data_IF_135362844571
#
_entry.id   IF_135362844571
#
_cell.length_a   1.000
_cell.length_b   1.000
_cell.length_c   1.000
_cell.angle_alpha   90.00
_cell.angle_beta   90.00
_cell.angle_gamma   90.00
#
_symmetry.space_group_name_H-M   'P 1'
#
loop_
_entity.id
_entity.type
_entity.pdbx_description
1 polymer ?
#
# COMPACT_ATOMS: atom_id res chain seq x y z
N UNK A 1 30.42 -3.13 14.34
CA UNK A 1 30.08 -2.91 12.82
C UNK A 1 28.83 -3.26 13.14
N UNK A 2 28.43 -1.87 12.87
CA UNK A 2 27.14 -2.13 12.87
C UNK A 2 26.62 -1.36 11.18
N UNK A 3 26.01 -2.25 10.29
CA UNK A 3 25.59 -1.99 8.93
C UNK A 3 24.78 -1.09 8.98
N UNK A 4 24.70 -0.93 6.97
CA UNK A 4 23.99 0.43 6.88
C UNK A 4 23.10 0.29 5.90
N UNK A 5 21.68 0.12 5.85
CA UNK A 5 20.94 -0.10 4.99
C UNK A 5 20.78 1.08 3.83
N UNK A 6 20.89 0.90 2.59
CA UNK A 6 20.71 2.53 1.62
C UNK A 6 19.12 2.40 0.96
N UNK A 7 18.06 3.58 1.57
CA UNK A 7 17.27 3.66 0.98
C UNK A 7 17.16 5.36 0.86
N UNK A 8 17.84 5.71 0.06
CA UNK A 8 17.49 7.09 -0.21
C UNK A 8 16.36 7.41 -1.19
N UNK A 9 15.14 7.35 -1.15
CA UNK A 9 13.64 8.10 -1.15
C UNK A 9 13.85 9.47 -1.10
N UNK A 10 14.17 9.83 -2.34
CA UNK A 10 14.29 11.20 -2.12
C UNK A 10 12.60 11.60 -3.28
N UNK A 11 12.11 11.92 -1.80
CA UNK A 11 10.30 12.29 -2.94
C UNK A 11 10.28 13.61 -1.83
N UNK A 12 10.80 14.85 -3.09
CA UNK A 12 10.68 16.44 -2.47
C UNK A 12 8.86 16.69 -2.38
N UNK A 13 8.52 17.22 -1.62
CA UNK A 13 7.19 17.71 -1.76
C UNK A 13 7.63 19.32 -2.57
N UNK A 14 6.38 19.42 -3.27
CA UNK A 14 6.08 21.34 -3.75
C UNK A 14 6.86 22.12 -3.10
N UNK A 15 7.81 22.77 -3.62
CA UNK A 15 8.03 23.72 -3.24
C UNK A 15 6.88 24.63 -3.56
N UNK A 16 5.66 25.15 -2.86
CA UNK A 16 4.88 26.15 -3.03
C UNK A 16 6.07 27.49 -2.72
N UNK A 17 6.32 27.91 -4.24
CA UNK A 17 6.88 29.43 -4.15
C UNK A 17 5.66 30.13 -3.86
N UNK A 18 5.71 30.51 -2.44
CA UNK A 18 5.03 32.16 -2.07
C UNK A 18 6.10 32.81 -2.76
N UNK A 19 5.97 33.33 -3.90
CA UNK A 19 6.33 34.36 -4.49
C UNK A 19 6.08 35.78 -3.58
N UNK A 20 6.23 36.22 -2.22
CA UNK A 20 6.45 37.20 -2.10
C UNK A 20 7.48 38.24 -2.83
N UNK A 21 7.02 38.92 -3.19
CA UNK A 21 7.91 40.58 -4.27
C UNK A 21 8.03 41.20 -3.52
N UNK A 22 9.51 41.22 -2.66
CA UNK A 22 10.04 42.78 -2.22
C UNK A 22 11.55 42.82 -2.69
N UNK A 23 11.89 44.04 -3.05
CA UNK A 23 12.93 44.50 -3.01
C UNK A 23 13.68 46.04 -2.22
N UNK A 24 14.53 45.77 -2.11
CA UNK A 24 15.61 46.84 -1.01
C UNK A 24 15.22 46.93 0.73
N UNK A 25 16.73 45.93 1.17
CA UNK A 25 17.18 47.23 2.29
C UNK A 25 16.77 46.81 3.80
N UNK A 26 17.13 46.28 4.65
CA UNK A 26 17.72 46.26 5.54
C UNK A 26 18.49 45.15 6.40
N UNK A 27 19.47 45.56 7.17
CA UNK A 27 20.60 44.20 7.42
C UNK A 27 20.50 44.44 9.00
N UNK A 28 20.22 43.16 9.14
CA UNK A 28 19.59 43.06 10.70
C UNK A 28 19.95 41.04 10.67
N UNK A 29 21.17 40.81 11.68
CA UNK A 29 21.16 39.61 12.21
C UNK A 29 20.86 38.50 12.31
N UNK A 30 21.75 37.70 12.02
CA UNK A 30 21.77 36.14 11.85
C UNK A 30 21.68 35.85 13.66
N UNK A 31 20.35 35.34 13.76
CA UNK A 31 20.24 34.10 14.69
C UNK A 31 19.62 32.65 13.42
N UNK A 32 21.01 31.68 13.83
CA UNK A 32 20.99 29.89 13.10
C UNK A 32 20.85 29.57 14.83
N UNK A 33 19.97 27.96 14.41
CA UNK A 33 18.85 27.93 13.93
C UNK A 33 18.00 27.04 14.88
N UNK A 34 16.74 27.13 15.51
CA UNK A 34 15.99 26.20 16.00
C UNK A 34 14.96 25.37 14.93
N UNK A 35 15.55 24.78 14.31
CA UNK A 35 15.41 23.77 13.17
C UNK A 35 14.71 22.65 14.27
N UNK A 36 13.31 23.06 14.67
CA UNK A 36 12.41 21.91 15.23
C UNK A 36 12.18 21.00 13.76
N UNK A 37 12.74 20.94 13.16
CA UNK A 37 11.76 19.51 12.68
C UNK A 37 11.06 18.46 13.58
N UNK A 38 9.97 18.79 13.80
CA UNK A 38 8.89 17.95 14.01
C UNK A 38 8.62 17.38 12.94
N UNK A 39 9.32 16.43 12.82
CA UNK A 39 8.72 15.71 11.48
C UNK A 39 7.60 15.18 12.22
N UNK A 40 6.38 15.58 11.67
CA UNK A 40 4.79 15.29 12.52
C UNK A 40 4.81 14.02 12.39
N UNK A 41 4.64 14.08 14.07
CA UNK A 41 4.63 12.69 14.83
C UNK A 41 3.08 11.67 14.00
N UNK A 42 2.92 11.98 12.93
CA UNK A 42 1.56 11.50 12.47
C UNK A 42 1.64 10.90 10.91
N UNK A 43 2.88 10.32 10.97
CA UNK A 43 3.47 9.19 10.26
C UNK A 43 2.80 7.96 11.23
N UNK A 44 3.02 7.56 11.64
CA UNK A 44 2.32 6.85 12.66
C UNK A 44 1.10 6.56 12.48
N UNK A 45 0.49 5.98 11.60
CA UNK A 45 -0.77 5.54 11.01
C UNK A 45 -0.96 4.31 11.78
N UNK A 46 -1.68 3.63 13.20
CA UNK A 46 -1.81 2.56 12.70
C UNK A 46 -1.97 1.55 11.71
N UNK A 47 -1.81 0.23 11.32
CA UNK A 47 -1.72 0.02 10.45
C UNK A 47 -3.25 -0.46 10.09
N UNK A 48 -3.19 0.17 8.32
CA UNK A 48 -4.50 0.48 7.99
C UNK A 48 -4.82 -0.99 7.55
N UNK A 49 -5.81 -1.71 8.10
CA UNK A 49 -6.35 -2.96 7.99
C UNK A 49 -6.26 -3.62 6.19
N UNK A 50 -6.63 -2.44 5.86
CA UNK A 50 -5.65 -2.99 3.97
C UNK A 50 -4.55 -3.28 4.16
N UNK A 51 -3.84 -2.49 4.41
CA UNK A 51 -1.96 -2.73 4.71
C UNK A 51 -2.28 -4.01 5.24
N UNK A 52 -2.10 -4.08 6.33
CA UNK A 52 -2.17 -5.49 6.82
C UNK A 52 -2.70 -6.63 5.83
N UNK A 53 -3.96 -6.37 5.34
CA UNK A 53 -4.16 -7.33 3.98
C UNK A 53 -3.31 -7.58 2.97
N UNK A 54 -2.36 -6.76 2.47
CA UNK A 54 -1.74 -6.55 1.49
C UNK A 54 -0.28 -7.43 1.51
N UNK A 55 -0.31 -6.79 2.90
CA UNK A 55 1.03 -7.67 3.88
C UNK A 55 0.66 -9.34 4.12
N UNK A 56 -0.69 -9.59 4.17
CA UNK A 56 -0.91 -10.91 4.02
C UNK A 56 -1.07 -11.96 2.84
N UNK A 57 -1.36 -10.93 1.78
CA UNK A 57 -1.16 -11.56 0.35
C UNK A 57 0.25 -11.38 -0.20
N UNK A 58 1.17 -10.69 0.32
CA UNK A 58 2.34 -10.51 -0.08
C UNK A 58 2.93 -12.17 0.61
N UNK A 59 2.73 -12.20 2.24
CA UNK A 59 3.46 -13.24 2.71
C UNK A 59 3.17 -14.67 2.17
N UNK A 60 1.35 -14.87 1.68
CA UNK A 60 0.84 -16.52 1.35
C UNK A 60 1.05 -16.43 -0.06
N UNK A 61 0.37 -15.27 -0.99
CA UNK A 61 0.72 -15.58 -2.39
C UNK A 61 2.08 -15.14 -2.82
N UNK A 62 2.70 -14.16 -2.52
CA UNK A 62 3.51 -13.54 -3.06
C UNK A 62 4.52 -14.06 -4.21
N UNK A 63 4.62 -15.33 -4.46
CA UNK A 63 5.13 -16.61 -4.94
C UNK A 63 4.40 -16.95 -6.25
N UNK A 64 2.71 -16.52 -6.00
CA UNK A 64 2.22 -17.41 -6.78
C UNK A 64 1.81 -16.15 -8.10
N UNK A 65 1.41 -16.38 -9.05
CA UNK A 65 1.40 -15.75 -10.46
C UNK A 65 -0.04 -15.59 -10.87
N UNK A 66 -0.42 -14.34 -10.81
CA UNK A 66 -1.83 -14.01 -11.67
C UNK A 66 -1.16 -13.62 -13.51
N UNK A 67 -1.72 -14.89 -13.97
CA UNK A 67 -1.13 -14.37 -15.71
C UNK A 67 0.24 -14.86 -15.65
N UNK A 68 0.76 -13.44 -16.42
CA UNK A 68 2.24 -13.51 -16.46
C UNK A 68 2.60 -12.75 -16.08
N UNK A 69 2.37 -11.83 -14.36
CA UNK A 69 2.88 -11.62 -13.44
C UNK A 69 2.66 -12.20 -12.15
N UNK A 70 3.68 -11.86 -10.95
CA UNK A 70 4.21 -12.53 -10.02
C UNK A 70 3.10 -11.69 -8.84
N UNK A 71 2.20 -11.98 -7.90
CA UNK A 71 1.93 -11.41 -7.04
C UNK A 71 2.74 -10.14 -6.45
N UNK A 72 3.88 -11.34 -5.81
CA UNK A 72 4.59 -10.17 -4.96
C UNK A 72 5.85 -9.01 -5.44
N UNK A 73 6.57 -9.71 -6.27
CA UNK A 73 7.29 -8.97 -7.61
C UNK A 73 6.19 -7.94 -8.54
N UNK A 74 5.61 -8.34 -8.93
CA UNK A 74 4.98 -7.42 -9.85
C UNK A 74 4.02 -6.70 -9.55
N UNK A 75 3.45 -6.97 -9.20
CA UNK A 75 1.80 -6.55 -8.61
C UNK A 75 1.75 -5.72 -7.11
N UNK A 76 2.65 -5.65 -6.26
CA UNK A 76 2.55 -5.48 -4.77
C UNK A 76 3.64 -4.77 -4.80
N UNK A 77 5.13 -5.25 -5.30
CA UNK A 77 6.22 -4.43 -4.78
C UNK A 77 6.32 -2.93 -6.17
N UNK A 78 5.76 -3.31 -7.25
CA UNK A 78 5.82 -2.28 -8.06
C UNK A 78 4.69 -1.45 -8.11
N UNK A 79 3.67 -1.75 -6.70
CA UNK A 79 2.40 -0.91 -6.26
C UNK A 79 1.44 -0.75 -8.11
N UNK A 80 1.43 -1.78 -8.65
CA UNK A 80 0.32 -1.84 -10.03
C UNK A 80 -1.01 -1.23 -9.00
N UNK A 81 -1.52 -0.15 -9.87
CA UNK A 81 -2.41 0.25 -9.88
C UNK A 81 -3.57 -0.33 -9.89
N UNK A 82 -3.89 -1.03 -10.95
CA UNK A 82 -5.11 -2.04 -11.06
C UNK A 82 -5.26 -2.65 -10.18
N UNK A 83 -4.45 -3.81 -9.55
CA UNK A 83 -4.58 -4.92 -9.04
C UNK A 83 -5.08 -3.86 -7.78
N UNK A 84 -4.11 -3.36 -7.12
CA UNK A 84 -4.61 -2.72 -5.70
C UNK A 84 -5.39 -2.00 -5.43
N UNK A 85 -6.45 -1.27 -6.65
CA UNK A 85 -7.56 -0.68 -6.67
C UNK A 85 -8.95 -1.95 -6.53
N UNK A 86 -8.21 -2.96 -7.73
CA UNK A 86 -9.56 -3.83 -7.34
C UNK A 86 -9.62 -4.64 -6.46
N UNK A 87 -8.13 -5.03 -5.55
CA UNK A 87 -7.81 -5.39 -4.29
C UNK A 87 -8.88 -4.93 -3.47
N UNK A 88 -8.68 -3.24 -3.35
CA UNK A 88 -9.43 -2.56 -2.45
C UNK A 88 -10.49 -2.53 -2.56
N UNK A 89 -11.01 -2.45 -3.55
CA UNK A 89 -12.63 -2.59 -3.57
C UNK A 89 -13.17 -4.07 -3.44
N UNK A 90 -12.40 -5.43 -3.63
CA UNK A 90 -12.47 -6.65 -2.95
C UNK A 90 -12.27 -6.74 -1.27
N UNK A 91 -11.49 -6.23 -0.37
CA UNK A 91 -11.29 -6.03 0.78
C UNK A 91 -12.30 -5.30 1.02
N UNK A 92 -12.84 -4.29 0.77
CA UNK A 92 -14.21 -3.33 1.12
C UNK A 92 -15.37 -3.90 0.90
N UNK A 93 -15.49 -5.25 0.23
CA UNK A 93 -16.21 -5.80 -0.08
C UNK A 93 -17.43 -4.94 -0.93
N UNK A 94 -16.74 -3.60 -2.04
CA UNK A 94 -17.81 -3.42 -3.01
C UNK A 94 -18.18 -4.26 -4.35
N UNK A 95 -17.16 -5.48 -4.71
CA UNK A 95 -16.89 -6.66 -5.59
C UNK A 95 -17.43 -7.44 -4.82
N UNK A 96 -17.77 -8.95 -5.32
CA UNK A 96 -17.99 -9.92 -5.20
C UNK A 96 -16.55 -10.70 -5.24
N UNK A 97 -16.48 -11.74 -4.81
CA UNK A 97 -15.05 -12.58 -5.20
C UNK A 97 -15.18 -13.08 -6.46
N UNK A 98 -16.48 -13.06 -7.11
CA UNK A 98 -16.73 -13.91 -8.67
C UNK A 98 -16.27 -12.37 -9.72
N UNK A 99 -16.68 -11.25 -8.95
CA UNK A 99 -16.61 -10.16 -9.68
C UNK A 99 -14.96 -9.50 -9.57
N UNK A 100 -14.39 -9.74 -8.48
CA UNK A 100 -12.93 -9.77 -8.11
C UNK A 100 -12.10 -10.76 -9.51
N UNK A 101 -12.25 -11.86 -9.34
CA UNK A 101 -11.56 -12.92 -10.12
C UNK A 101 -12.19 -12.43 -11.66
N UNK A 102 -13.38 -12.37 -11.92
CA UNK A 102 -13.61 -11.90 -13.66
C UNK A 102 -12.22 -11.03 -13.58
N UNK A 103 -12.38 -9.98 -13.13
CA UNK A 103 -11.68 -8.55 -13.09
C UNK A 103 -10.37 -8.66 -13.42
N UNK A 104 -10.00 -9.50 -12.62
CA UNK A 104 -8.31 -9.68 -12.68
C UNK A 104 -8.42 -10.77 -13.94
N UNK A 105 -8.76 -11.87 -13.99
CA UNK A 105 -8.53 -12.65 -15.07
C UNK A 105 -8.53 -12.18 -16.29
N UNK A 106 -9.26 -10.83 -16.85
CA UNK A 106 -9.67 -10.34 -18.12
C UNK A 106 -8.68 -9.51 -18.01
N UNK A 107 -8.25 -8.79 -17.00
CA UNK A 107 -6.91 -7.69 -16.89
C UNK A 107 -5.19 -8.43 -17.39
N UNK A 108 -5.34 -9.38 -16.77
CA UNK A 108 -4.33 -10.48 -16.79
C UNK A 108 -4.07 -11.52 -17.87
N UNK A 109 -5.00 -11.91 -18.23
CA UNK A 109 -5.08 -13.02 -18.92
C UNK A 109 -4.83 -13.84 -19.13
N UNK A 110 -5.74 -14.34 -17.87
CA UNK A 110 -5.70 -15.59 -17.08
C UNK A 110 -7.31 -16.08 -16.77
N UNK A 111 -7.31 -17.47 -15.98
CA UNK A 111 -8.92 -17.73 -15.66
C UNK A 111 -9.05 -17.05 -14.50
N UNK A 112 -10.12 -17.24 -14.25
CA UNK A 112 -10.97 -16.21 -12.56
C UNK A 112 -10.79 -16.98 -11.58
N UNK A 113 -10.20 -18.95 -11.87
CA UNK A 113 -10.01 -19.95 -11.22
C UNK A 113 -8.60 -20.26 -10.93
N UNK A 114 -7.79 -19.19 -11.69
CA UNK A 114 -6.19 -19.54 -11.27
C UNK A 114 -5.75 -19.23 -10.57
N UNK A 115 -4.39 -20.44 -9.71
CA UNK A 115 -4.09 -20.35 -8.66
C UNK A 115 -3.71 -19.24 -7.93
N UNK A 116 -3.10 -17.83 -8.33
CA UNK A 116 -3.06 -16.60 -7.74
C UNK A 116 -4.46 -15.76 -7.46
N UNK A 117 -5.31 -15.73 -8.18
CA UNK A 117 -6.71 -15.16 -8.03
C UNK A 117 -7.33 -16.33 -6.82
N UNK A 118 -7.30 -17.39 -6.90
CA UNK A 118 -7.95 -18.43 -5.75
C UNK A 118 -7.01 -18.16 -4.36
N UNK A 119 -5.71 -17.76 -4.50
CA UNK A 119 -4.84 -17.80 -3.45
C UNK A 119 -5.60 -16.67 -2.50
N UNK A 120 -5.65 -15.27 -3.10
CA UNK A 120 -5.95 -13.53 -2.74
C UNK A 120 -7.55 -14.30 -2.06
N UNK A 121 -8.51 -14.96 -3.05
CA UNK A 121 -9.77 -15.15 -2.61
C UNK A 121 -10.05 -15.85 -1.02
N UNK A 122 -8.79 -16.88 -0.78
CA UNK A 122 -8.59 -17.58 0.28
C UNK A 122 -8.03 -17.13 1.62
N UNK A 123 -7.80 -15.58 1.32
CA UNK A 123 -7.19 -14.84 2.64
C UNK A 123 -8.40 -14.12 3.22
N UNK A 124 -8.47 -14.00 4.96
CA UNK A 124 -9.20 -13.65 5.63
C UNK A 124 -9.22 -11.81 5.60
N UNK A 125 -10.47 -11.51 5.17
CA UNK A 125 -10.30 -10.16 5.28
C UNK A 125 -10.78 -9.87 6.90
N UNK A 126 -10.42 -8.55 7.07
CA UNK A 126 -11.12 -8.58 8.53
C UNK A 126 -12.39 -7.91 8.48
N UNK A 127 -12.83 -7.74 7.55
CA UNK A 127 -14.55 -7.20 7.73
C UNK A 127 -15.38 -8.61 7.83
N UNK A 128 -14.36 -9.57 7.70
CA UNK A 128 -15.03 -11.61 7.43
C UNK A 128 -15.70 -11.58 8.81
N UNK A 129 -17.44 -11.77 8.99
CA UNK A 129 -17.63 -11.84 10.10
C UNK A 129 -16.81 -13.32 10.85
N UNK A 130 -16.59 -12.88 12.14
CA UNK A 130 -16.06 -13.84 13.01
C UNK A 130 -16.88 -15.16 12.79
N UNK A 131 -15.88 -16.78 12.60
CA UNK A 131 -16.63 -17.73 12.62
C UNK A 131 -16.80 -17.50 14.15
N UNK A 132 -18.11 -18.47 14.23
CA UNK A 132 -19.14 -18.71 15.20
C UNK A 132 -18.03 -19.22 16.56
N UNK A 133 -18.29 -18.70 17.57
CA UNK A 133 -17.39 -19.77 18.51
C UNK A 133 -17.90 -20.82 18.63
N UNK A 134 -16.95 -22.20 18.48
CA UNK A 134 -17.45 -23.25 18.14
C UNK A 134 -17.29 -23.87 19.63
N UNK A 135 -18.69 -23.97 20.21
CA UNK A 135 -18.77 -24.51 21.69
C UNK A 135 -18.23 -25.62 21.84
N UNK A 136 -17.48 -25.89 22.19
CA UNK A 136 -16.72 -27.25 22.23
C UNK A 136 -17.84 -28.90 23.09
N UNK A 137 -17.66 -29.71 22.22
CA UNK A 137 -18.49 -30.74 22.61
C UNK A 137 -17.45 -31.57 23.90
#
# INVERSE_FOLDING_TARGET
>A
MPNIPPNASLSCPHAQFLHVRSSRRALVVALFPVVLAACAPDAWRPDDPFEAFLDQVQRKCGEVRIGSRSIGGDLLQNADAYFLDVTSRYYHREISGRSYAEALAGSFGTKPDSPGILCVLNLKRDKDPLPPPVLGM
#
